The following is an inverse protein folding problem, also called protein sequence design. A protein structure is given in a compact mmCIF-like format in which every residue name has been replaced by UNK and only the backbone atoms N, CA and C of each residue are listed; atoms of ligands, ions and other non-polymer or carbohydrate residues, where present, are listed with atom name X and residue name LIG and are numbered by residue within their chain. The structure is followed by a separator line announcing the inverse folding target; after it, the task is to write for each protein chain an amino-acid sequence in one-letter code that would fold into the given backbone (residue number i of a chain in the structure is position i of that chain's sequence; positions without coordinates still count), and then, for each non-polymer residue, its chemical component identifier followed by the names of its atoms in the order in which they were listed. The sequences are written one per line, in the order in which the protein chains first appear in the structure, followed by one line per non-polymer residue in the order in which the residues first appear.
data_IF_152750824126
#
_entry.id   IF_152750824126
#
_cell.length_a   1.000
_cell.length_b   1.000
_cell.length_c   1.000
_cell.angle_alpha   90.00
_cell.angle_beta   90.00
_cell.angle_gamma   90.00
#
_symmetry.space_group_name_H-M   'P 1'
#
loop_
_entity.id
_entity.type
_entity.pdbx_description
1 polymer ?
#
# COMPACT_ATOMS: atom_id res chain seq x y z
N UNK A 1 3.98 11.74 16.57
CA UNK A 1 5.35 12.88 15.10
C UNK A 1 6.71 12.77 15.10
N UNK A 2 7.18 12.46 14.43
CA UNK A 2 8.40 12.65 13.92
C UNK A 2 9.04 13.71 13.75
N UNK A 3 10.18 14.19 14.60
CA UNK A 3 10.87 15.83 14.30
C UNK A 3 11.73 15.82 13.50
N UNK A 4 11.96 14.70 13.29
CA UNK A 4 12.87 14.73 11.73
C UNK A 4 12.15 14.54 10.45
N UNK A 5 10.60 14.34 10.46
CA UNK A 5 10.01 14.08 9.33
C UNK A 5 9.13 15.39 8.62
N UNK A 6 9.21 15.29 7.34
CA UNK A 6 8.60 16.26 5.97
C UNK A 6 7.30 16.35 6.81
N UNK A 7 7.01 17.64 6.53
CA UNK A 7 5.41 18.47 7.03
C UNK A 7 4.56 17.85 6.05
N UNK A 8 3.52 17.16 6.20
CA UNK A 8 2.52 16.71 5.45
C UNK A 8 1.16 17.52 5.88
N UNK A 9 0.14 17.76 5.07
CA UNK A 9 -1.41 18.18 5.28
C UNK A 9 -2.35 16.65 5.07
N UNK A 10 -3.74 16.86 5.50
CA UNK A 10 -4.69 15.66 5.32
C UNK A 10 -4.01 14.29 5.53
N UNK A 11 -3.17 13.90 7.20
CA UNK A 11 -2.86 13.11 7.47
C UNK A 11 -3.74 13.23 8.52
N UNK A 12 -4.25 11.95 9.13
CA UNK A 12 -5.72 11.44 9.79
C UNK A 12 -4.99 11.95 11.57
N UNK A 13 -3.79 11.81 11.68
CA UNK A 13 -3.78 12.60 13.14
C UNK A 13 -2.30 13.93 12.77
N UNK A 14 -2.86 15.25 12.97
CA UNK A 14 -1.91 16.40 13.09
C UNK A 14 -2.11 16.99 14.29
N UNK A 15 -0.72 17.87 13.86
CA UNK A 15 -0.84 18.98 15.56
C UNK A 15 -1.94 19.67 15.25
N UNK A 16 -2.92 20.19 16.08
CA UNK A 16 -4.25 20.95 16.64
C UNK A 16 -3.35 22.58 16.05
N UNK A 17 -2.57 22.62 15.85
CA UNK A 17 -2.58 24.29 15.83
C UNK A 17 -1.85 24.51 14.68
N UNK A 18 -1.21 23.78 13.74
CA UNK A 18 -0.66 23.84 12.49
C UNK A 18 -1.52 22.86 11.32
N UNK A 19 -2.36 22.06 11.76
CA UNK A 19 -2.59 21.25 10.84
C UNK A 19 -1.99 20.49 9.99
N UNK A 20 -0.90 19.79 10.66
CA UNK A 20 0.51 19.42 9.68
C UNK A 20 0.91 18.38 10.25
N UNK A 21 1.18 17.10 9.85
CA UNK A 21 1.94 15.85 10.45
C UNK A 21 3.45 15.82 10.33
N UNK A 22 4.10 15.57 10.98
CA UNK A 22 5.62 15.52 10.53
C UNK A 22 6.05 14.12 10.55
N UNK A 23 6.34 13.27 9.02
CA UNK A 23 5.79 11.91 8.99
C UNK A 23 7.24 11.70 8.18
N UNK A 24 8.04 10.84 8.29
CA UNK A 24 9.37 10.19 7.84
C UNK A 24 8.60 9.05 6.70
N UNK A 25 8.25 9.58 4.77
CA UNK A 25 8.61 8.63 3.89
C UNK A 25 9.54 8.48 3.43
N UNK A 26 9.78 7.30 2.64
CA UNK A 26 10.71 7.05 1.57
C UNK A 26 10.42 7.90 0.43
N UNK A 27 11.33 7.54 -0.97
CA UNK A 27 11.18 8.02 -1.86
C UNK A 27 9.69 7.60 -2.34
N UNK A 28 9.77 6.62 -2.52
CA UNK A 28 8.08 5.85 -3.02
C UNK A 28 6.99 5.58 -2.14
N UNK A 29 7.35 5.64 -1.21
CA UNK A 29 6.27 6.35 -0.32
C UNK A 29 5.49 7.47 -0.47
N UNK A 30 6.22 8.19 -0.70
CA UNK A 30 6.13 9.89 -0.80
C UNK A 30 5.87 10.15 -2.60
N UNK A 31 6.01 9.18 -3.12
CA UNK A 31 6.08 9.49 -4.20
C UNK A 31 4.26 9.13 -4.90
N UNK A 32 3.64 8.00 -3.87
CA UNK A 32 2.30 7.55 -4.24
C UNK A 32 1.72 7.87 -3.41
N UNK A 33 1.83 8.56 -2.39
CA UNK A 33 1.17 9.39 -1.87
C UNK A 33 1.20 11.09 -2.24
N UNK A 34 1.43 11.05 -3.12
CA UNK A 34 1.58 12.32 -4.23
C UNK A 34 0.46 12.36 -5.09
N UNK A 35 0.81 11.02 -5.51
CA UNK A 35 -0.32 10.34 -6.89
C UNK A 35 -1.80 10.97 -6.04
N UNK A 36 -2.02 9.88 -4.79
CA UNK A 36 -3.39 9.32 -4.55
C UNK A 36 -3.56 11.40 -3.59
N UNK A 37 -2.82 11.91 -3.09
CA UNK A 37 -3.37 13.17 -3.17
C UNK A 37 -3.89 14.20 -4.18
N UNK A 38 -3.17 13.80 -5.17
CA UNK A 38 -3.94 14.54 -6.31
C UNK A 38 -5.72 14.34 -7.02
N UNK A 39 -5.98 13.04 -6.51
CA UNK A 39 -7.03 12.41 -7.27
C UNK A 39 -8.04 13.08 -6.05
N UNK A 40 -9.46 13.50 -6.79
CA UNK A 40 -10.79 14.40 -6.76
C UNK A 40 -11.07 13.57 -5.28
N UNK A 41 -11.32 12.15 -5.22
CA UNK A 41 -12.32 11.84 -4.38
C UNK A 41 -10.93 11.68 -2.80
N UNK A 42 -9.93 12.00 -3.03
CA UNK A 42 -9.01 11.60 -1.85
C UNK A 42 -9.70 12.61 -0.55
N UNK A 43 -9.66 12.34 0.63
CA UNK A 43 -9.54 13.00 1.48
C UNK A 43 -8.79 13.38 2.78
N UNK A 44 -8.55 11.96 3.11
CA UNK A 44 -7.30 12.05 3.95
C UNK A 44 -6.24 10.81 4.21
N UNK A 45 -4.97 10.64 4.52
CA UNK A 45 -4.27 9.58 4.52
C UNK A 45 -4.17 9.20 5.92
N UNK A 46 -3.28 7.57 6.60
CA UNK A 46 -2.77 7.95 7.58
C UNK A 46 -1.49 6.74 7.41
N UNK A 47 -0.57 7.09 7.91
CA UNK A 47 1.23 6.38 7.99
C UNK A 47 1.11 5.39 8.94
N UNK A 48 0.78 3.80 8.22
CA UNK A 48 0.32 2.39 9.17
C UNK A 48 1.69 2.46 10.35
N UNK A 49 1.88 3.06 11.53
CA UNK A 49 3.10 3.33 12.43
C UNK A 49 3.07 1.71 12.63
N UNK A 50 4.55 1.15 12.40
CA UNK A 50 4.16 -0.23 12.86
C UNK A 50 4.56 -0.30 14.40
N UNK A 51 3.83 -1.52 15.06
CA UNK A 51 3.73 -1.43 16.22
C UNK A 51 2.92 -0.75 17.43
N UNK A 52 2.26 0.04 16.76
CA UNK A 52 1.40 1.11 17.07
C UNK A 52 0.30 0.43 17.54
N UNK A 53 -0.56 0.49 18.82
CA UNK A 53 -1.44 -0.13 19.27
C UNK A 53 -2.92 -0.11 18.08
N UNK A 54 -2.74 0.86 17.35
CA UNK A 54 -3.93 1.11 16.43
C UNK A 54 -3.59 0.69 14.94
N UNK A 55 -2.47 0.46 14.94
CA UNK A 55 -1.84 -0.08 13.71
C UNK A 55 -2.21 -1.27 12.95
N UNK A 56 -2.57 -1.24 11.39
CA UNK A 56 -3.32 -2.39 11.41
C UNK A 56 -1.91 -3.47 11.46
N UNK A 57 -2.17 -4.60 11.55
CA UNK A 57 -0.76 -5.73 11.75
C UNK A 57 -1.08 -6.97 11.10
N UNK A 58 -0.99 -7.36 10.04
CA UNK A 58 -0.89 -9.07 9.18
C UNK A 58 -0.15 -10.43 9.43
N UNK A 59 -0.56 -10.71 10.44
CA UNK A 59 0.46 -12.03 10.29
C UNK A 59 1.09 -12.77 9.11
N UNK A 60 2.27 -13.15 9.04
CA UNK A 60 2.86 -13.75 8.00
C UNK A 60 4.07 -14.79 8.56
N UNK A 61 3.96 -15.83 7.73
CA UNK A 61 5.05 -16.97 8.12
C UNK A 61 6.23 -16.50 7.09
N UNK A 62 7.55 -16.75 7.87
CA UNK A 62 8.50 -16.82 7.04
C UNK A 62 9.37 -17.20 7.96
N UNK A 63 10.21 -18.52 6.96
CA UNK A 63 11.48 -19.12 8.19
C UNK A 63 11.17 -19.75 8.87
N UNK A 64 9.68 -20.32 9.08
CA UNK A 64 9.42 -21.31 10.44
C UNK A 64 8.70 -20.21 11.39
N UNK A 65 8.82 -18.97 11.02
CA UNK A 65 8.05 -18.03 12.39
C UNK A 65 7.11 -17.20 11.89
N UNK A 66 6.21 -16.92 12.85
CA UNK A 66 5.09 -16.24 12.58
C UNK A 66 5.72 -14.79 12.62
N UNK A 67 5.65 -13.97 11.79
CA UNK A 67 5.95 -12.03 12.15
C UNK A 67 4.54 -11.44 11.81
N UNK A 68 4.92 -10.07 12.00
CA UNK A 68 3.63 -9.04 12.37
C UNK A 68 4.44 -8.34 10.86
N UNK A 69 3.44 -8.02 9.49
CA UNK A 69 3.29 -7.20 8.66
C UNK A 69 2.55 -5.52 9.21
N UNK A 70 3.39 -4.82 8.62
CA UNK A 70 2.10 -3.64 8.53
C UNK A 70 2.41 -2.87 7.71
N UNK A 71 1.27 -3.05 6.78
CA UNK A 71 1.49 -2.16 5.25
C UNK A 71 1.22 -0.34 5.53
N UNK A 72 2.25 -0.36 4.67
CA UNK A 72 2.56 1.29 4.57
C UNK A 72 1.87 2.38 4.63
N UNK A 73 0.77 2.41 3.98
CA UNK A 73 -0.14 3.59 4.40
C UNK A 73 -1.64 3.39 4.33
N UNK A 74 -2.50 3.92 4.55
CA UNK A 74 -3.74 3.91 4.62
C UNK A 74 -4.86 5.54 3.80
N UNK A 75 -5.44 5.10 2.53
CA UNK A 75 -5.87 6.45 1.99
C UNK A 75 -7.85 5.83 2.42
N UNK A 76 -7.94 7.44 2.81
CA UNK A 76 -9.60 7.97 2.64
C UNK A 76 -9.96 8.25 1.92
N UNK A 77 -11.24 7.64 1.07
CA UNK A 77 -11.54 8.48 -0.74
C UNK A 77 -13.01 8.77 -0.49
N UNK A 78 -13.62 9.75 -0.95
CA UNK A 78 -15.21 9.53 -1.33
C UNK A 78 -15.40 8.44 -1.83
N UNK A 79 -16.55 7.64 -2.11
CA UNK A 79 -17.18 6.95 -2.90
C UNK A 79 -18.71 6.80 -2.90
N UNK A 80 -19.33 7.12 -4.40
CA UNK A 80 -20.23 7.56 -4.46
C UNK A 80 -21.23 6.53 -3.46
N UNK A 81 -21.15 4.83 -3.74
CA UNK A 81 -22.24 4.63 -3.06
C UNK A 81 -22.34 4.46 -1.48
N UNK A 82 -20.82 3.97 -0.69
CA UNK A 82 -20.63 4.15 0.53
C UNK A 82 -20.05 5.44 1.66
N UNK A 83 -20.01 6.32 1.11
CA UNK A 83 -19.88 7.87 1.37
C UNK A 83 -18.44 7.66 1.68
N UNK A 84 -17.71 6.91 2.35
CA UNK A 84 -16.36 6.85 2.69
C UNK A 84 -15.49 5.39 2.63
N UNK A 85 -14.25 5.20 1.98
CA UNK A 85 -13.54 3.69 1.57
C UNK A 85 -12.33 4.31 2.43
N UNK A 86 -11.81 2.74 2.37
CA UNK A 86 -10.33 2.79 3.26
C UNK A 86 -10.01 2.06 1.99
N UNK A 87 -8.34 2.16 1.63
CA UNK A 87 -7.46 1.78 0.41
C UNK A 87 -6.16 1.54 1.40
N UNK A 88 -6.15 0.18 1.70
CA UNK A 88 -4.41 -0.27 1.90
C UNK A 88 -3.64 -0.06 0.57
N UNK A 89 -2.46 0.60 1.13
CA UNK A 89 -1.38 1.12 0.00
C UNK A 89 -0.31 0.50 0.70
N UNK A 90 0.54 -0.43 -0.21
CA UNK A 90 2.15 -1.12 0.20
C UNK A 90 2.85 -0.82 -0.97
N UNK A 91 3.79 0.25 -1.11
CA UNK A 91 4.79 0.63 -2.11
C UNK A 91 5.98 -0.26 -1.36
N UNK A 92 6.54 -1.19 -2.41
CA UNK A 92 7.24 -2.45 -1.86
C UNK A 92 8.50 -2.45 -3.07
N UNK A 93 9.42 -2.69 -2.13
CA UNK A 93 11.05 -2.92 -2.82
C UNK A 93 11.12 -4.43 -3.26
N UNK A 94 10.90 -4.70 -4.58
CA UNK A 94 10.93 -6.09 -5.22
C UNK A 94 12.20 -7.44 -4.47
N UNK A 95 13.01 -6.11 -4.04
CA UNK A 95 14.68 -7.03 -3.58
C UNK A 95 14.83 -7.67 -2.53
N UNK A 96 12.95 -7.77 -1.35
CA UNK A 96 13.16 -8.65 -0.06
C UNK A 96 12.87 -9.60 -0.34
N UNK A 97 13.48 -10.66 0.59
CA UNK A 97 13.27 -12.09 0.23
C UNK A 97 11.81 -12.50 1.07
N UNK A 98 11.04 -11.40 1.61
CA UNK A 98 9.80 -12.02 2.61
C UNK A 98 8.81 -11.39 1.65
N UNK A 99 9.02 -10.92 0.35
CA UNK A 99 7.95 -10.10 -0.60
C UNK A 99 6.81 -11.00 -0.72
N UNK A 100 7.05 -12.17 -1.24
CA UNK A 100 5.92 -12.88 -1.38
C UNK A 100 5.01 -13.63 -0.30
N UNK A 101 5.76 -13.73 1.18
CA UNK A 101 4.76 -14.11 2.40
C UNK A 101 4.38 -12.81 2.52
N UNK A 102 4.54 -11.34 2.62
CA UNK A 102 3.89 -10.42 2.79
C UNK A 102 2.70 -10.36 1.89
N UNK A 103 2.89 -10.77 0.85
CA UNK A 103 1.94 -10.08 -0.63
C UNK A 103 0.74 -11.48 -0.48
N UNK A 104 1.09 -12.51 0.16
CA UNK A 104 0.48 -13.74 0.33
C UNK A 104 -0.66 -13.28 1.72
N UNK A 105 0.13 -12.49 3.04
CA UNK A 105 -0.67 -11.79 4.11
C UNK A 105 -1.80 -11.02 3.48
N UNK A 106 -1.50 -9.84 2.33
CA UNK A 106 -2.32 -8.78 2.27
C UNK A 106 -3.11 -9.66 1.24
N UNK A 107 -3.24 -10.16 0.18
CA UNK A 107 -3.98 -11.12 -0.21
C UNK A 107 -5.32 -12.02 0.31
N UNK A 108 -4.48 -13.12 1.52
CA UNK A 108 -5.46 -13.24 2.15
C UNK A 108 -6.43 -12.06 3.19
N UNK A 109 -5.80 -11.41 3.42
CA UNK A 109 -6.54 -10.27 3.99
C UNK A 109 -7.81 -8.86 3.19
N UNK A 110 -7.45 -8.85 1.96
CA UNK A 110 -8.39 -8.64 0.54
C UNK A 110 -9.46 -9.57 0.89
N UNK A 111 -9.34 -10.85 1.04
CA UNK A 111 -10.32 -12.15 0.83
C UNK A 111 -11.41 -11.50 1.94
N UNK A 112 -10.77 -12.13 3.77
CA UNK A 112 -11.54 -11.53 4.75
C UNK A 112 -11.93 -9.89 5.18
N UNK A 113 -11.71 -8.92 4.12
CA UNK A 113 -11.97 -7.53 4.16
C UNK A 113 -12.58 -7.07 3.08
N UNK A 114 -13.85 -7.24 3.09
CA UNK A 114 -14.22 -7.01 1.39
C UNK A 114 -14.80 -5.05 1.34
N UNK A 115 -14.99 -4.85 2.55
CA UNK A 115 -14.88 -3.33 2.60
C UNK A 115 -13.60 -2.41 2.50
N UNK A 116 -12.68 -2.91 2.57
CA UNK A 116 -11.19 -2.27 1.93
C UNK A 116 -11.18 -2.28 0.12
N UNK A 117 -11.60 -1.15 -0.73
CA UNK A 117 -12.11 -0.99 -1.90
C UNK A 117 -10.75 -1.08 -2.59
N UNK A 118 -9.42 -0.65 -1.64
CA UNK A 118 -8.18 -0.93 -3.29
C UNK A 118 -7.51 -1.75 -1.82
N UNK A 119 -6.62 -3.06 -2.27
CA UNK A 119 -5.58 -3.11 -1.79
C UNK A 119 -4.15 -3.93 -2.57
N UNK A 120 -3.04 -2.62 -2.45
CA UNK A 120 -2.67 -2.63 -3.56
C UNK A 120 -1.08 -2.24 -3.13
N UNK A 121 -0.28 -3.80 -3.68
CA UNK A 121 1.23 -3.70 -3.90
C UNK A 121 1.55 -2.80 -4.96
N UNK A 122 2.83 -2.02 -4.56
CA UNK A 122 3.20 -0.76 -5.59
C UNK A 122 4.47 -1.05 -5.54
N UNK A 123 5.23 -0.83 -7.28
CA UNK A 123 6.34 -0.79 -7.67
C UNK A 123 6.82 0.11 -8.18
N UNK A 124 7.96 0.88 -7.99
CA UNK A 124 8.34 1.73 -9.57
C UNK A 124 8.78 1.02 -10.27
N UNK A 125 8.68 1.39 -11.73
CA UNK A 125 9.38 0.58 -12.79
C UNK A 125 9.63 1.83 -13.71
N UNK A 126 10.45 1.61 -14.54
CA UNK A 126 11.35 2.77 -15.69
C UNK A 126 10.05 2.55 -16.78
N UNK A 127 9.71 3.21 -17.54
CA UNK A 127 8.21 2.61 -18.63
C UNK A 127 9.17 3.11 -19.68
N UNK A 128 8.32 2.93 -21.09
CA UNK A 128 9.51 2.91 -22.58
C UNK A 128 10.03 4.05 -22.71
N UNK A 129 9.23 5.28 -22.33
CA UNK A 129 10.07 6.46 -22.45
C UNK A 129 11.10 6.98 -21.45
N UNK A 130 11.64 5.60 -20.73
CA UNK A 130 12.54 6.21 -19.36
C UNK A 130 12.19 6.87 -17.82
N UNK A 131 10.78 7.35 -17.87
CA UNK A 131 10.35 7.57 -16.54
C UNK A 131 9.99 6.95 -15.69
N UNK A 132 10.41 6.59 -14.92
CA UNK A 132 10.20 6.44 -13.67
C UNK A 132 8.73 6.64 -13.13
N UNK A 133 7.24 5.65 -12.76
CA UNK A 133 5.96 5.37 -12.77
C UNK A 133 5.89 4.45 -11.25
N UNK A 134 4.61 4.49 -10.54
CA UNK A 134 4.10 3.13 -10.64
C UNK A 134 3.19 2.09 -11.01
N UNK A 135 4.00 1.31 -10.41
CA UNK A 135 2.80 0.04 -11.06
C UNK A 135 2.61 -0.80 -10.05
N UNK A 136 0.72 -0.79 -10.34
CA UNK A 136 0.23 -1.69 -9.06
C UNK A 136 -0.77 -2.68 -9.44
N UNK A 137 -0.51 -3.60 -8.44
CA UNK A 137 -1.75 -4.86 -8.46
C UNK A 137 -2.62 -4.56 -7.58
N UNK A 138 -3.71 -4.97 -7.57
CA UNK A 138 -4.74 -4.89 -6.93
C UNK A 138 -5.46 -6.35 -6.84
N UNK A 139 -5.03 -6.36 -5.32
CA UNK A 139 -5.50 -7.60 -4.54
C UNK A 139 -6.74 -8.26 -4.16
N UNK A 140 -7.40 -6.88 -4.49
CA UNK A 140 -9.29 -6.74 -4.35
C UNK A 140 -10.10 -7.29 -5.69
N UNK A 141 -8.92 -7.43 -6.90
CA UNK A 141 -9.19 -8.08 -7.78
C UNK A 141 -9.29 -10.05 -7.75
N UNK A 142 -10.08 -10.54 -7.60
CA UNK A 142 -10.26 -11.94 -7.23
C UNK A 142 -9.13 -12.58 -7.87
N UNK A 143 -9.19 -12.46 -9.40
CA UNK A 143 -8.02 -12.95 -10.52
C UNK A 143 -6.62 -13.22 -9.88
N UNK A 144 -6.42 -11.60 -9.73
CA UNK A 144 -5.26 -11.39 -9.02
C UNK A 144 -4.70 -11.91 -7.58
N UNK A 145 -6.17 -11.90 -6.63
CA UNK A 145 -5.37 -12.04 -5.15
C UNK A 145 -5.24 -13.81 -5.43
N UNK A 146 -5.62 -14.69 -6.41
CA UNK A 146 -5.72 -15.82 -6.12
C UNK A 146 -4.75 -16.71 -6.51
N UNK A 147 -4.31 -16.12 -7.53
CA UNK A 147 -2.47 -15.98 -8.70
C UNK A 147 -1.87 -15.78 -7.19
N UNK A 148 -1.37 -14.95 -6.70
CA UNK A 148 -0.66 -14.66 -5.51
C UNK A 148 -0.73 -15.49 -4.14
N UNK A 149 -1.92 -15.67 -3.92
CA UNK A 149 -2.35 -16.84 -2.83
C UNK A 149 -1.62 -18.34 -3.40
N UNK A 150 -1.58 -18.66 -4.44
CA UNK A 150 -1.19 -19.94 -5.40
C UNK A 150 0.58 -19.42 -5.93
N UNK A 151 0.88 -18.84 -6.04
CA UNK A 151 2.40 -18.33 -5.71
C UNK A 151 3.15 -19.41 -4.68
N UNK A 152 4.20 -19.34 -5.53
CA UNK A 152 5.59 -20.53 -4.37
C UNK A 152 6.21 -19.65 -4.74
N UNK A 153 6.67 -19.35 -5.14
CA UNK A 153 8.27 -18.67 -5.36
C UNK A 153 8.21 -16.87 -5.69
N UNK A 154 9.50 -15.90 -5.55
CA UNK A 154 9.21 -14.90 -5.59
C UNK A 154 9.75 -14.35 -7.51
N UNK A 155 9.59 -15.15 -8.00
CA UNK A 155 9.72 -15.18 -9.59
C UNK A 155 8.17 -15.10 -10.26
N UNK A 156 7.38 -15.93 -9.47
CA UNK A 156 5.90 -16.49 -9.73
C UNK A 156 4.98 -14.84 -9.38
N UNK A 157 5.57 -14.11 -8.11
CA UNK A 157 4.97 -12.59 -7.91
C UNK A 157 5.18 -11.75 -8.79
N UNK A 158 6.88 -11.61 -9.35
CA UNK A 158 7.47 -11.08 -10.53
C UNK A 158 6.22 -10.80 -11.61
N UNK A 159 5.87 -12.19 -12.46
CA UNK A 159 5.10 -12.65 -13.44
C UNK A 159 3.80 -12.29 -13.37
N UNK A 160 3.26 -11.86 -12.18
CA UNK A 160 1.72 -11.49 -11.89
C UNK A 160 1.85 -10.14 -11.93
N UNK A 161 3.55 -9.46 -11.32
CA UNK A 161 3.66 -7.90 -11.58
C UNK A 161 3.83 -7.40 -13.27
N UNK A 162 4.24 -8.29 -13.97
CA UNK A 162 4.33 -8.24 -15.52
C UNK A 162 2.53 -8.32 -15.99
N UNK A 163 2.31 -8.84 -15.77
CA UNK A 163 1.13 -9.54 -16.40
C UNK A 163 -0.31 -8.58 -15.92
N UNK A 164 -0.38 -8.13 -15.03
CA UNK A 164 -1.89 -7.98 -14.36
C UNK A 164 -1.51 -6.75 -13.70
N UNK A 165 -0.46 -5.70 -13.59
CA UNK A 165 0.38 -4.66 -13.27
C UNK A 165 -0.46 -3.56 -13.92
N UNK A 166 -1.07 -2.53 -13.25
CA UNK A 166 -1.58 -1.37 -13.86
C UNK A 166 -0.44 -0.36 -13.85
N UNK A 167 -0.08 0.68 -14.65
CA UNK A 167 0.76 1.83 -14.17
C UNK A 167 -0.45 2.87 -13.78
N UNK A 168 0.01 3.52 -13.12
CA UNK A 168 -0.66 4.85 -12.24
C UNK A 168 -1.03 5.54 -13.05
N UNK A 169 -2.35 5.97 -13.12
CA UNK A 169 -3.18 6.93 -13.88
C UNK A 169 -1.94 8.37 -14.36
N UNK A 170 -1.81 8.93 -14.80
CA UNK A 170 -1.03 10.62 -15.19
C UNK A 170 -2.37 11.49 -15.04
#
# INVERSE_FOLDING_TARGET
MNPDGQPYTNHLYVDSNTGIAKIKLNTWEDGVLREEMRRPDFVCWLRNVSRAQWALCLPYDYNGEKKGFYPDMMIVRKHPQYGYVVDVLEPHMPRYDDNLPKAKALAQYSKDEPHVIRLQLIHEKTDLTGHKRYVRLDLQKSEIREKVLASSTPDDLKSIFVQFGEFSAT
#
